data_IF_088721579581
#
_entry.id   IF_088721579581
#
_cell.length_a   1.000
_cell.length_b   1.000
_cell.length_c   1.000
_cell.angle_alpha   90.00
_cell.angle_beta   90.00
_cell.angle_gamma   90.00
#
_symmetry.space_group_name_H-M   'P 1'
#
loop_
_entity.id
_entity.type
_entity.pdbx_description
1 polymer ?
#
# COMPACT_ATOMS: atom_id res chain seq x y z
N UNK A 1 0.02 2.32 -8.19
CA UNK A 1 -0.15 2.47 -6.81
C UNK A 1 1.14 2.87 -6.30
N UNK A 2 1.34 4.14 -5.22
CA UNK A 2 2.60 4.38 -4.43
C UNK A 2 4.10 4.54 -5.63
N UNK A 3 4.63 5.74 -5.43
CA UNK A 3 5.81 5.71 -6.01
C UNK A 3 6.72 6.18 -5.10
N UNK A 4 6.95 5.55 -3.99
CA UNK A 4 8.03 5.88 -2.74
C UNK A 4 9.38 5.71 -3.46
N UNK A 5 9.99 5.07 -4.68
CA UNK A 5 11.02 5.17 -5.03
C UNK A 5 11.12 6.67 -6.09
N UNK A 6 12.57 6.34 -6.77
CA UNK A 6 12.88 7.51 -7.41
C UNK A 6 12.04 7.46 -8.93
N UNK A 7 11.43 8.45 -9.26
CA UNK A 7 11.22 8.69 -10.88
C UNK A 7 11.87 7.70 -11.97
N UNK A 8 13.02 7.99 -11.97
CA UNK A 8 14.39 6.97 -12.21
C UNK A 8 14.22 5.70 -12.22
N UNK A 9 13.56 5.48 -10.65
CA UNK A 9 13.85 3.62 -10.65
C UNK A 9 12.04 3.33 -10.70
N UNK A 10 11.41 3.98 -10.97
CA UNK A 10 9.67 3.58 -11.55
C UNK A 10 9.94 3.24 -12.80
N UNK A 11 10.41 4.48 -13.60
CA UNK A 11 10.87 4.17 -15.35
C UNK A 11 11.87 2.77 -15.84
N UNK A 12 12.51 2.79 -15.30
CA UNK A 12 13.33 1.47 -15.01
C UNK A 12 12.14 0.07 -14.64
N UNK A 13 11.65 -0.14 -13.81
CA UNK A 13 10.60 -0.98 -13.80
C UNK A 13 9.85 -1.41 -15.14
N UNK A 14 8.91 0.07 -15.02
CA UNK A 14 7.80 0.00 -16.08
C UNK A 14 8.63 -0.70 -17.60
N UNK A 15 9.43 -0.15 -17.71
CA UNK A 15 10.73 -0.48 -18.82
C UNK A 15 10.88 -1.91 -18.48
N UNK A 16 11.17 -2.76 -17.87
CA UNK A 16 11.00 -4.23 -17.58
C UNK A 16 10.09 -4.52 -17.94
N UNK A 17 8.68 -4.08 -18.15
CA UNK A 17 7.65 -4.63 -17.91
C UNK A 17 7.00 -4.08 -19.91
N UNK A 18 8.39 -3.53 -20.54
CA UNK A 18 7.95 -3.18 -21.27
C UNK A 18 6.40 -1.87 -21.95
N UNK A 19 6.59 -1.39 -20.76
CA UNK A 19 6.11 -0.29 -20.44
C UNK A 19 6.60 1.33 -20.49
N UNK A 20 6.03 2.47 -20.53
CA UNK A 20 6.82 3.74 -20.66
C UNK A 20 5.37 4.55 -19.56
N UNK A 21 5.90 5.70 -19.01
CA UNK A 21 4.81 6.67 -18.13
C UNK A 21 4.17 6.79 -19.05
N UNK A 22 3.87 7.08 -20.21
CA UNK A 22 2.97 7.70 -20.75
C UNK A 22 1.50 6.85 -20.91
N UNK A 23 2.13 5.13 -20.58
CA UNK A 23 1.00 4.62 -20.95
C UNK A 23 0.06 3.96 -19.24
N UNK A 24 0.80 4.76 -18.53
CA UNK A 24 0.19 4.97 -16.84
C UNK A 24 -1.01 5.77 -16.67
N UNK A 25 -2.53 5.39 -16.72
CA UNK A 25 -3.29 5.96 -16.92
C UNK A 25 -4.29 6.91 -15.25
N UNK A 26 -3.38 6.38 -13.70
CA UNK A 26 -3.53 7.22 -13.07
C UNK A 26 -2.39 6.58 -12.14
N UNK A 27 -2.69 7.31 -11.36
CA UNK A 27 -1.56 7.11 -9.52
C UNK A 27 -2.42 6.86 -8.67
N UNK A 28 -2.34 5.99 -8.17
CA UNK A 28 -3.36 5.85 -6.54
C UNK A 28 -2.53 5.70 -5.45
N UNK A 29 -2.69 6.64 -4.25
CA UNK A 29 -1.60 6.91 -3.45
C UNK A 29 -2.50 6.41 -2.20
N UNK A 30 -2.08 5.45 -1.12
CA UNK A 30 -2.76 5.36 -0.20
C UNK A 30 -2.32 6.21 0.66
N UNK A 31 -1.58 6.89 1.04
CA UNK A 31 -1.07 7.93 2.25
C UNK A 31 -0.05 8.75 2.08
N UNK A 32 0.35 9.51 2.53
CA UNK A 32 1.27 10.78 2.23
C UNK A 32 2.64 10.44 3.08
N UNK A 33 2.78 9.44 3.77
CA UNK A 33 4.38 8.57 3.79
C UNK A 33 5.53 9.28 2.77
N UNK A 34 6.72 9.59 3.14
CA UNK A 34 7.98 9.65 2.44
C UNK A 34 8.22 8.41 1.10
N UNK A 35 8.13 7.42 1.88
CA UNK A 35 8.38 6.15 1.58
C UNK A 35 7.43 5.71 0.50
N UNK A 36 6.27 6.34 0.05
CA UNK A 36 4.92 6.10 -0.61
C UNK A 36 4.81 7.26 -1.66
N UNK A 37 5.46 8.10 -1.88
CA UNK A 37 5.03 9.12 -2.52
C UNK A 37 6.36 10.46 -3.11
N UNK A 38 7.71 9.93 -2.52
CA UNK A 38 8.61 10.69 -3.01
C UNK A 38 8.76 10.91 -5.03
N UNK A 39 8.77 9.71 -5.28
CA UNK A 39 8.65 9.95 -6.62
C UNK A 39 7.36 10.56 -7.43
N UNK A 40 6.07 10.61 -6.70
CA UNK A 40 4.95 11.06 -7.62
C UNK A 40 5.04 13.09 -8.27
N UNK A 41 6.12 13.36 -7.28
CA UNK A 41 5.80 14.85 -7.89
C UNK A 41 6.63 15.30 -9.37
N UNK A 42 8.00 14.32 -9.20
CA UNK A 42 8.45 14.01 -10.68
C UNK A 42 7.52 13.54 -11.94
N UNK A 43 6.92 12.38 -11.41
CA UNK A 43 6.23 11.50 -12.17
C UNK A 43 5.05 12.53 -12.95
N UNK A 44 4.62 13.22 -11.48
CA UNK A 44 3.22 14.26 -12.23
C UNK A 44 3.70 15.38 -13.24
N UNK A 45 4.85 16.20 -12.66
CA UNK A 45 5.55 17.15 -13.82
C UNK A 45 5.51 16.52 -15.19
N UNK A 46 6.34 15.06 -15.10
CA UNK A 46 6.80 14.75 -16.37
C UNK A 46 5.71 14.02 -17.60
N UNK A 47 4.23 13.39 -16.79
CA UNK A 47 3.67 12.54 -17.76
C UNK A 47 2.08 13.24 -17.36
N UNK A 48 1.83 13.90 -16.44
CA UNK A 48 0.37 14.73 -16.03
C UNK A 48 -0.75 13.40 -16.31
N UNK A 49 -0.05 12.60 -15.64
CA UNK A 49 -1.61 11.35 -15.31
C UNK A 49 -2.24 12.14 -13.78
N UNK A 50 -3.31 10.99 -14.05
CA UNK A 50 -4.43 11.77 -12.83
C UNK A 50 -3.67 11.53 -11.61
N UNK A 51 -3.68 11.57 -10.06
CA UNK A 51 -3.65 11.42 -8.77
C UNK A 51 -4.66 10.91 -8.29
N UNK A 52 -4.82 10.08 -7.38
CA UNK A 52 -6.11 9.82 -6.49
C UNK A 52 -5.74 9.49 -5.74
N UNK A 53 -6.54 10.03 -4.75
CA UNK A 53 -6.30 9.87 -2.97
C UNK A 53 -7.31 10.34 -2.42
N UNK A 54 -7.43 10.13 -1.14
CA UNK A 54 -8.49 10.74 -0.13
C UNK A 54 -7.92 12.25 0.02
N UNK A 55 -8.35 13.62 0.69
CA UNK A 55 -8.63 14.80 0.98
C UNK A 55 -7.38 14.93 1.60
N UNK A 56 -7.69 14.03 2.96
CA UNK A 56 -6.62 14.61 3.86
C UNK A 56 -5.20 14.24 3.56
N UNK A 57 -4.89 12.85 2.38
CA UNK A 57 -2.97 12.68 2.10
C UNK A 57 -3.38 13.78 0.65
N UNK A 58 -4.02 14.07 -0.11
CA UNK A 58 -4.20 15.23 -0.82
C UNK A 58 -3.49 16.75 -0.17
N UNK A 59 -3.95 17.27 0.89
CA UNK A 59 -3.78 18.41 1.84
C UNK A 59 -2.46 18.29 2.15
N UNK A 60 -2.53 17.01 2.55
CA UNK A 60 -0.85 16.80 3.25
C UNK A 60 0.71 16.79 2.37
N UNK A 61 0.04 16.06 1.05
CA UNK A 61 1.11 16.18 -0.46
C UNK A 61 1.36 17.85 -0.80
N UNK A 62 -0.47 18.76 -0.82
CA UNK A 62 0.05 20.07 -0.98
C UNK A 62 1.28 20.68 -0.23
N UNK A 63 1.07 20.34 1.28
CA UNK A 63 2.12 21.07 1.77
C UNK A 63 3.76 20.56 1.93
N UNK A 64 3.74 19.50 1.17
CA UNK A 64 5.30 18.96 1.39
C UNK A 64 6.31 19.48 0.59
N UNK A 65 7.36 20.60 0.78
CA UNK A 65 8.24 21.21 -0.74
C UNK A 65 8.87 19.98 -1.18
N UNK A 66 9.21 18.91 -0.54
CA UNK A 66 9.68 18.04 -1.30
C UNK A 66 9.38 17.07 -2.56
N UNK A 67 8.11 17.30 -2.87
CA UNK A 67 7.38 17.10 -4.13
C UNK A 67 7.50 18.13 -5.41
N UNK A 68 7.87 19.32 -5.09
CA UNK A 68 7.73 20.23 -5.84
C UNK A 68 6.28 20.71 -5.95
N UNK A 69 5.98 21.88 -7.02
CA UNK A 69 4.73 21.93 -7.37
C UNK A 69 4.33 20.93 -8.38
N UNK A 70 3.15 20.26 -7.97
CA UNK A 70 2.03 19.68 -8.85
C UNK A 70 0.92 20.70 -9.51
N UNK A 71 0.48 20.51 -10.60
CA UNK A 71 -0.63 20.84 -11.22
C UNK A 71 -1.70 20.34 -10.31
N UNK A 72 -2.74 21.55 -9.82
CA UNK A 72 -3.65 21.14 -8.67
C UNK A 72 -4.50 20.32 -9.75
N UNK A 73 -5.21 20.60 -11.42
CA UNK A 73 -5.82 19.59 -12.04
C UNK A 73 -5.23 18.27 -12.40
N UNK A 74 -4.50 17.77 -11.79
CA UNK A 74 -4.02 16.27 -11.66
C UNK A 74 -4.68 15.96 -10.50
N UNK A 75 -5.06 16.14 -9.19
CA UNK A 75 -5.43 15.84 -8.09
C UNK A 75 -7.02 15.01 -8.24
N UNK A 76 -7.04 14.02 -8.00
CA UNK A 76 -8.67 13.66 -7.72
C UNK A 76 -9.14 13.10 -6.33
N UNK A 77 -9.68 13.32 -5.94
CA UNK A 77 -10.29 13.25 -4.89
C UNK A 77 -11.06 11.97 -4.34
N UNK A 78 -10.79 10.91 -3.95
CA UNK A 78 -11.81 9.75 -3.56
C UNK A 78 -11.79 9.21 -2.35
N UNK A 79 -13.24 8.72 -1.94
CA UNK A 79 -13.70 8.41 -0.94
C UNK A 79 -13.35 7.19 -0.25
N UNK A 80 -13.27 6.42 1.08
CA UNK A 80 -13.33 5.18 1.88
C UNK A 80 -14.69 4.52 1.14
N UNK A 81 -14.78 3.59 0.66
CA UNK A 81 -15.95 2.99 0.42
C UNK A 81 -16.98 3.27 -1.03
N UNK A 82 -16.55 4.32 -1.69
CA UNK A 82 -17.09 4.32 -2.96
C UNK A 82 -16.10 3.90 -4.11
N UNK A 83 -16.63 3.17 -4.84
CA UNK A 83 -15.95 2.33 -6.08
C UNK A 83 -15.50 3.62 -7.02
N UNK A 84 -15.05 3.69 -7.67
CA UNK A 84 -14.18 4.28 -9.13
C UNK A 84 -13.74 3.56 -10.29
N UNK A 85 -13.89 4.00 -10.83
CA UNK A 85 -13.08 3.30 -12.60
C UNK A 85 -11.76 4.29 -13.07
N UNK A 86 -11.01 3.41 -13.66
CA UNK A 86 -9.84 4.43 -14.23
C UNK A 86 -9.56 2.53 -15.08
N UNK A 87 -9.95 3.30 -16.97
CA UNK A 87 -10.13 2.86 -17.78
C UNK A 87 -11.40 1.29 -17.38
N UNK A 88 -10.97 -0.03 -17.37
CA UNK A 88 -11.82 -0.87 -17.56
C UNK A 88 -11.55 -1.63 -15.95
N UNK A 89 -10.80 -0.86 -15.06
CA UNK A 89 -10.58 -1.15 -13.66
C UNK A 89 -11.39 -0.86 -12.87
N UNK A 90 -12.25 -1.83 -12.12
CA UNK A 90 -12.83 -1.19 -11.22
C UNK A 90 -12.54 -0.55 -9.76
N UNK A 91 -12.15 0.23 -8.99
CA UNK A 91 -11.23 0.36 -7.73
C UNK A 91 -12.10 0.83 -6.51
N UNK A 92 -12.13 0.20 -5.43
CA UNK A 92 -12.30 0.38 -3.99
C UNK A 92 -11.44 0.54 -3.22
N UNK A 93 -11.67 1.92 -2.80
CA UNK A 93 -10.62 2.38 -1.54
C UNK A 93 -11.32 2.12 -0.93
N UNK A 94 -10.08 1.70 0.65
CA UNK A 94 -11.19 1.24 1.92
C UNK A 94 -9.90 1.63 3.13
N UNK A 95 -10.84 2.31 4.08
CA UNK A 95 -9.83 3.00 5.58
C UNK A 95 -8.72 1.44 6.21
N UNK A 96 -7.82 2.36 6.65
CA UNK A 96 -6.71 1.40 7.24
C UNK A 96 -6.51 1.95 8.44
N UNK A 97 -5.65 1.63 9.36
CA UNK A 97 -5.48 1.77 10.50
C UNK A 97 -4.42 1.96 10.89
N UNK A 98 -3.73 3.73 9.78
CA UNK A 98 -2.14 3.81 10.02
C UNK A 98 -1.92 5.66 10.58
N UNK A 99 -0.79 5.87 10.75
CA UNK A 99 -0.35 7.26 11.37
C UNK A 99 0.12 8.01 10.22
N UNK A 100 -0.92 8.14 9.42
CA UNK A 100 -1.26 8.80 8.28
C UNK A 100 -2.85 9.84 8.60
N UNK A 101 -3.19 11.08 7.88
CA UNK A 101 -3.85 11.62 7.48
C UNK A 101 -5.20 11.34 6.88
N UNK A 102 -5.45 10.31 6.23
CA UNK A 102 -6.57 9.75 6.01
C UNK A 102 -6.09 8.95 4.86
N UNK A 103 -5.52 7.44 5.14
CA UNK A 103 -5.07 6.62 4.67
C UNK A 103 -5.73 5.16 4.55
N UNK A 104 -5.75 4.70 3.28
CA UNK A 104 -6.32 3.64 2.36
C UNK A 104 -5.87 2.86 1.77
N UNK A 105 -6.08 1.13 1.89
CA UNK A 105 -5.81 0.53 1.04
C UNK A 105 -6.59 0.56 -0.21
N UNK A 106 -6.61 -0.52 -1.48
CA UNK A 106 -7.60 -0.79 -2.19
C UNK A 106 -7.38 -2.16 -2.98
N UNK A 107 -8.51 -2.09 -3.21
CA UNK A 107 -9.41 -3.61 -3.96
C UNK A 107 -9.66 -3.35 -5.22
N UNK A 108 -9.39 -3.97 -5.99
CA UNK A 108 -9.37 -3.81 -7.86
C UNK A 108 -10.04 -4.51 -8.13
N UNK A 109 -11.18 -4.84 -9.01
CA UNK A 109 -11.55 -5.81 -10.59
C UNK A 109 -11.59 -5.52 -11.53
N UNK A 110 -11.42 -6.12 -12.38
CA UNK A 110 -11.18 -6.20 -14.07
C UNK A 110 -11.68 -7.55 -14.32
N UNK A 111 -12.40 -7.68 -15.45
CA UNK A 111 -12.93 -8.96 -16.19
C UNK A 111 -13.03 -10.32 -15.51
N UNK A 112 -13.57 -9.57 -13.89
CA UNK A 112 -14.34 -11.24 -13.40
C UNK A 112 -12.58 -11.80 -12.54
N UNK A 113 -11.52 -10.49 -12.25
CA UNK A 113 -10.16 -11.04 -11.66
C UNK A 113 -10.34 -10.02 -10.36
N UNK A 114 -9.76 -10.36 -9.47
CA UNK A 114 -10.03 -9.37 -8.40
C UNK A 114 -8.03 -9.85 -7.21
N UNK A 115 -8.21 -8.32 -7.22
CA UNK A 115 -7.11 -7.86 -6.56
C UNK A 115 -6.84 -6.47 -5.12
N UNK A 116 -6.08 -6.68 -4.41
CA UNK A 116 -6.14 -6.17 -3.60
C UNK A 116 -4.79 -5.73 -2.79
N UNK A 117 -4.39 -4.57 -2.62
CA UNK A 117 -3.29 -4.10 -2.29
C UNK A 117 -3.49 -3.41 -0.61
N UNK A 118 -2.78 -4.26 0.38
CA UNK A 118 -3.14 -4.02 1.79
C UNK A 118 -1.75 -4.06 2.86
N UNK A 119 -1.59 -2.57 2.20
CA UNK A 119 -0.28 -2.67 3.55
C UNK A 119 -0.05 -1.35 4.30
N UNK A 120 0.85 -0.91 5.48
CA UNK A 120 0.67 0.04 6.61
C UNK A 120 -0.49 -0.20 7.78
N UNK A 121 -1.12 -1.41 8.26
CA UNK A 121 -1.59 -1.41 8.95
C UNK A 121 -1.11 -1.44 10.46
N UNK A 122 -1.23 -1.10 10.97
CA UNK A 122 -1.13 -1.67 12.74
C UNK A 122 -2.45 -2.72 13.26
N UNK A 123 -3.49 -2.65 12.89
CA UNK A 123 -4.34 -3.52 13.09
C UNK A 123 -5.27 -3.86 11.80
N UNK A 124 -6.39 -5.46 12.21
CA UNK A 124 -7.50 -5.35 11.50
C UNK A 124 -8.56 -5.71 12.09
N UNK A 125 -9.30 -5.46 11.59
CA UNK A 125 -11.01 -5.88 12.34
C UNK A 125 -11.56 -6.71 11.22
N UNK A 126 -13.26 -6.60 11.09
CA UNK A 126 -14.11 -7.21 10.42
C UNK A 126 -14.57 -6.87 9.29
N UNK A 127 -14.27 -5.64 9.07
CA UNK A 127 -14.26 -4.64 7.86
C UNK A 127 -13.17 -4.82 7.09
N UNK A 128 -11.62 -4.51 7.13
CA UNK A 128 -10.58 -5.28 6.51
C UNK A 128 -10.48 -6.32 6.12
N UNK A 129 -11.42 -7.36 6.86
CA UNK A 129 -10.90 -9.07 6.57
C UNK A 129 -12.57 -8.79 5.33
N UNK A 130 -13.58 -8.15 5.16
CA UNK A 130 -14.92 -8.09 4.36
C UNK A 130 -13.95 -7.36 2.56
N UNK A 131 -13.68 -6.30 3.36
CA UNK A 131 -12.58 -6.20 1.96
C UNK A 131 -11.82 -6.84 1.20
N UNK A 132 -11.27 -7.76 2.11
CA UNK A 132 -10.03 -8.33 1.59
C UNK A 132 -10.59 -10.06 1.04
N UNK A 133 -11.83 -10.71 1.39
CA UNK A 133 -12.89 -11.71 0.74
C UNK A 133 -12.53 -11.93 -0.36
N UNK A 134 -12.75 -13.34 -1.33
CA UNK A 134 -13.04 -13.28 -2.33
C UNK A 134 -11.87 -12.76 -3.20
N UNK A 135 -11.15 -12.90 -2.70
CA UNK A 135 -9.95 -12.23 -3.98
C UNK A 135 -9.02 -13.23 -4.61
N UNK A 136 -8.98 -13.23 -6.62
CA UNK A 136 -7.73 -13.97 -6.40
C UNK A 136 -6.06 -13.55 -6.17
N UNK A 137 -5.81 -12.58 -5.85
CA UNK A 137 -4.89 -11.76 -6.14
C UNK A 137 -4.59 -11.02 -4.69
N UNK A 138 -3.84 -11.21 -3.50
CA UNK A 138 -3.00 -10.08 -2.60
C UNK A 138 -1.86 -9.70 -2.63
N UNK A 139 -1.71 -9.01 -2.18
CA UNK A 139 -0.32 -8.02 -1.78
C UNK A 139 -0.79 -7.65 0.06
N UNK A 140 -0.35 -8.22 1.42
CA UNK A 140 -0.29 -8.07 1.99
C UNK A 140 0.90 -7.55 2.60
N UNK A 141 0.75 -6.91 3.98
CA UNK A 141 1.69 -6.42 4.47
C UNK A 141 2.39 -7.27 5.52
N UNK A 142 3.56 -7.75 5.64
CA UNK A 142 4.17 -8.68 6.74
C UNK A 142 5.49 -7.95 7.35
N UNK A 143 5.09 -6.75 7.89
CA UNK A 143 6.12 -5.79 8.31
C UNK A 143 7.23 -6.45 9.07
N UNK A 144 7.28 -7.00 9.97
CA UNK A 144 8.11 -7.41 11.27
C UNK A 144 7.91 -8.57 11.88
N UNK A 145 9.10 -9.30 12.21
CA UNK A 145 9.10 -9.92 13.50
C UNK A 145 9.14 -9.54 14.80
N UNK A 146 7.86 -10.21 15.67
CA UNK A 146 8.03 -9.22 17.12
C UNK A 146 9.41 -9.44 17.72
N UNK A 147 9.82 -10.17 17.39
CA UNK A 147 11.30 -10.96 18.75
C UNK A 147 12.70 -9.83 17.52
N UNK A 148 12.78 -9.91 16.42
CA UNK A 148 13.61 -8.86 15.73
C UNK A 148 13.12 -7.61 16.40
N UNK A 149 12.56 -7.53 16.17
CA UNK A 149 11.77 -5.92 16.31
C UNK A 149 11.81 -5.52 18.01
N UNK A 150 11.81 -6.42 19.24
CA UNK A 150 12.22 -6.41 20.11
C UNK A 150 13.66 -5.64 20.94
N UNK A 151 14.34 -6.98 19.73
CA UNK A 151 15.69 -7.21 20.07
C UNK A 151 16.65 -5.98 19.60
N UNK A 152 16.02 -5.24 18.48
CA UNK A 152 16.51 -4.58 17.26
C UNK A 152 17.23 -3.05 17.85
N UNK A 153 17.97 -2.65 17.30
CA UNK A 153 18.57 -1.48 17.26
C UNK A 153 17.96 -0.36 17.11
N UNK A 154 16.89 -0.18 16.91
CA UNK A 154 15.78 0.86 17.04
C UNK A 154 15.01 1.63 18.06
N UNK A 155 14.97 2.57 18.33
CA UNK A 155 14.89 3.27 19.65
C UNK A 155 13.63 2.50 20.00
N UNK A 156 13.60 2.60 21.85
CA UNK A 156 12.04 2.37 22.28
C UNK A 156 10.72 2.90 21.63
N UNK A 157 10.73 4.42 21.72
CA UNK A 157 9.65 5.05 20.79
C UNK A 157 9.40 4.32 19.17
N UNK A 158 10.15 4.33 18.55
CA UNK A 158 10.02 4.05 17.32
C UNK A 158 9.16 2.21 17.57
N UNK A 159 9.76 1.26 18.07
CA UNK A 159 9.39 0.13 18.35
C UNK A 159 7.91 0.07 18.72
N UNK A 160 7.35 1.08 19.26
CA UNK A 160 5.97 1.33 20.21
C UNK A 160 5.02 1.26 19.06
N UNK A 161 5.92 2.87 18.62
CA UNK A 161 5.08 3.24 17.05
C UNK A 161 4.55 2.32 16.09
N UNK A 162 5.69 1.33 15.59
CA UNK A 162 5.74 -0.09 14.85
C UNK A 162 4.60 -1.21 14.97
N UNK A 163 5.26 -1.88 16.76
CA UNK A 163 4.09 -2.39 17.14
C UNK A 163 2.67 -1.61 17.63
N UNK A 164 2.26 -0.60 17.37
CA UNK A 164 1.02 -0.37 18.19
C UNK A 164 0.10 -0.03 17.09
N UNK A 165 -1.48 -0.10 16.94
CA UNK A 165 -2.87 -0.24 16.29
C UNK A 165 -2.68 0.67 15.21
N UNK A 166 -1.61 1.71 15.07
CA UNK A 166 -1.54 2.55 13.68
C UNK A 166 -0.32 2.21 13.53
N UNK A 167 0.88 1.49 14.02
CA UNK A 167 1.39 1.19 13.05
C UNK A 167 1.81 0.26 11.82
N UNK A 168 2.36 -1.23 11.93
CA UNK A 168 2.83 -2.14 10.88
C UNK A 168 2.24 -3.70 11.67
N UNK A 169 1.50 -4.50 10.26
CA UNK A 169 1.37 -5.81 10.67
C UNK A 169 2.70 -6.16 11.01
N UNK A 170 2.48 -7.27 12.17
CA UNK A 170 3.87 -8.20 12.11
C UNK A 170 3.04 -9.77 11.02
N UNK A 171 4.62 -10.34 11.05
CA UNK A 171 4.38 -11.60 10.48
C UNK A 171 3.24 -12.58 11.20
N UNK A 172 3.10 -12.85 12.16
CA UNK A 172 1.95 -13.42 12.63
C UNK A 172 0.90 -12.77 12.73
N UNK A 173 0.58 -11.31 12.88
CA UNK A 173 -0.23 -11.09 12.39
C UNK A 173 -0.64 -11.00 10.62
N UNK A 174 -0.38 -10.80 9.99
CA UNK A 174 -0.10 -10.96 8.56
C UNK A 174 -1.13 -12.88 8.29
N UNK A 175 -0.17 -13.36 8.89
CA UNK A 175 -0.77 -15.16 9.19
C UNK A 175 -1.98 -15.46 9.39
N UNK A 176 -2.20 -14.79 10.72
CA UNK A 176 -3.86 -14.43 11.21
C UNK A 176 -5.13 -14.00 10.53
N UNK A 177 -4.79 -12.79 9.81
CA UNK A 177 -5.15 -12.00 8.45
C UNK A 177 -5.60 -13.41 7.39
N UNK A 178 -4.57 -13.76 7.22
CA UNK A 178 -4.82 -14.55 5.73
C UNK A 178 -5.48 -15.86 6.05
N UNK A 179 -5.87 -16.25 7.47
CA UNK A 179 -6.47 -17.29 7.73
C UNK A 179 -8.04 -17.10 7.81
N UNK A 180 -8.45 -15.50 7.77
CA UNK A 180 -9.62 -15.12 7.84
C UNK A 180 -10.14 -15.15 6.57
N UNK A 181 -9.15 -14.66 5.26
CA UNK A 181 -9.30 -14.51 4.13
C UNK A 181 -9.50 -15.60 2.77
N UNK A 182 -8.30 -16.99 3.24
CA UNK A 182 -7.96 -17.71 2.93
C UNK A 182 -9.37 -18.45 1.69
N UNK A 183 -9.12 -18.67 0.92
CA UNK A 183 -10.19 -19.78 -0.05
C UNK A 183 -9.51 -20.33 -1.18
N UNK A 184 -10.11 -21.31 -1.38
CA UNK A 184 -9.96 -22.36 -2.67
C UNK A 184 -9.37 -22.22 -3.86
N UNK A 185 -9.89 -20.43 -4.10
CA UNK A 185 -9.78 -19.86 -5.48
C UNK A 185 -8.70 -19.05 -5.82
N UNK A 186 -8.46 -18.82 -4.37
CA UNK A 186 -7.21 -17.44 -4.09
C UNK A 186 -5.92 -18.64 -5.62
N UNK A 187 -5.59 -17.58 -5.58
CA UNK A 187 -4.21 -17.85 -7.19
C UNK A 187 -3.08 -17.14 -6.61
N UNK A 188 -2.87 -16.25 -5.59
CA UNK A 188 -1.17 -15.58 -5.47
C UNK A 188 -2.07 -14.85 -4.09
N UNK A 189 -0.61 -15.09 -3.43
CA UNK A 189 -0.18 -14.03 -2.23
C UNK A 189 0.85 -13.58 -2.18
N UNK A 190 0.96 -12.03 -2.15
CA UNK A 190 2.66 -11.41 -1.75
C UNK A 190 2.50 -11.09 -0.62
N UNK A 191 3.58 -11.55 0.01
CA UNK A 191 3.77 -10.49 1.38
C UNK A 191 5.11 -9.52 0.94
N UNK A 192 4.14 -8.14 1.28
CA UNK A 192 4.87 -7.00 1.40
C UNK A 192 5.69 -6.16 2.43
N UNK A 193 5.87 -5.36 1.81
CA UNK A 193 6.18 -3.84 2.97
C UNK A 193 7.14 -4.74 4.05
N UNK A 194 8.10 -5.48 3.45
CA UNK A 194 9.06 -6.19 4.97
C UNK A 194 10.19 -4.94 5.67
N UNK A 195 10.25 -4.88 6.80
CA UNK A 195 11.37 -4.47 7.29
C UNK A 195 12.35 -4.75 6.62
N UNK A 196 13.32 -3.84 6.77
CA UNK A 196 14.93 -4.32 6.39
C UNK A 196 15.93 -4.77 7.08
N UNK A 197 15.68 -3.93 8.57
CA UNK A 197 15.95 -4.51 10.27
C UNK A 197 15.67 -5.11 10.55
N UNK A 198 13.95 -5.63 10.70
CA UNK A 198 13.68 -6.27 11.23
C UNK A 198 12.59 -7.77 10.64
N UNK A 199 13.22 -7.92 10.09
CA UNK A 199 12.76 -8.81 8.88
C UNK A 199 13.25 -9.58 7.75
N UNK A 200 12.85 -10.59 6.90
CA UNK A 200 13.63 -11.09 5.79
C UNK A 200 12.62 -11.94 5.39
N UNK A 201 12.65 -12.37 4.10
CA UNK A 201 11.70 -12.46 3.27
C UNK A 201 11.65 -14.35 3.62
N UNK A 202 12.68 -15.01 4.17
CA UNK A 202 12.38 -16.59 4.30
C UNK A 202 11.41 -16.46 5.65
N UNK A 203 12.24 -15.82 7.21
CA UNK A 203 11.35 -16.02 8.28
C UNK A 203 9.95 -15.14 7.91
N UNK A 204 9.56 -13.95 7.60
CA UNK A 204 8.03 -13.67 7.08
C UNK A 204 7.27 -14.47 6.54
N UNK A 205 7.76 -15.22 5.43
CA UNK A 205 7.01 -16.66 4.88
C UNK A 205 6.97 -17.63 5.88
N UNK A 206 7.94 -18.28 6.29
CA UNK A 206 7.72 -19.63 7.44
C UNK A 206 6.57 -19.16 8.47
N UNK A 207 6.89 -18.02 9.52
CA UNK A 207 5.66 -17.50 10.35
C UNK A 207 4.39 -17.48 9.81
N UNK A 208 4.46 -16.51 8.63
CA UNK A 208 2.77 -16.71 8.22
C UNK A 208 2.53 -17.68 7.44
N UNK A 209 3.41 -19.07 7.10
CA UNK A 209 2.73 -20.13 6.73
C UNK A 209 2.17 -21.44 7.96
N UNK A 210 2.97 -20.67 9.15
CA UNK A 210 2.56 -21.94 10.33
C UNK A 210 1.85 -21.35 11.43
N UNK A 211 1.05 -20.00 11.00
CA UNK A 211 -0.09 -19.26 11.04
C UNK A 211 -1.35 -19.99 10.65
#
# INVERSE_FOLDING_TARGET
MDAGISAKRVEAGLKELELEGSDIQGLLITHEHSDHIKGVGVLARRYGFPIYATQGTIDQMKGMSSLGAIDEGLYHTIRPDETFFIGDVEVEPFHISHDAADPVAYRFESNGKSAAVATDMGIYNDYIVEHLKGLDVVLLEANHDIQMLQVGPYPYPLKQRILGERGHLSNESAGQLLCRILHDNMKKIYLGHLSKENNYDKLAYETVRLE
#
